data_IF_314042615842
#
_entry.id   IF_314042615842
#
_cell.length_a   1.000
_cell.length_b   1.000
_cell.length_c   1.000
_cell.angle_alpha   90.00
_cell.angle_beta   90.00
_cell.angle_gamma   90.00
#
_symmetry.space_group_name_H-M   'P 1'
#
loop_
_entity.id
_entity.type
_entity.pdbx_description
1 polymer ?
#
# COMPACT_ATOMS: atom_id res chain seq x y z
N UNK A 1 -15.12 -15.79 19.39
CA UNK A 1 -16.29 -15.95 18.77
C UNK A 1 -17.35 -14.92 19.65
N UNK A 2 -17.59 -15.67 20.84
CA UNK A 2 -18.87 -14.76 21.75
C UNK A 2 -17.60 -13.49 22.05
N UNK A 3 -17.95 -12.49 22.48
CA UNK A 3 -17.88 -11.20 22.95
C UNK A 3 -17.64 -11.88 24.46
N UNK A 4 -18.79 -12.07 24.94
CA UNK A 4 -18.80 -12.36 26.07
C UNK A 4 -17.76 -13.64 27.34
N UNK A 5 -17.52 -14.32 26.40
CA UNK A 5 -16.41 -15.46 26.41
C UNK A 5 -15.18 -15.85 25.58
N UNK A 6 -13.95 -14.89 26.18
CA UNK A 6 -13.02 -15.39 25.90
C UNK A 6 -12.22 -16.75 25.66
N UNK A 7 -12.81 -17.74 26.00
CA UNK A 7 -12.73 -19.24 25.75
C UNK A 7 -13.12 -19.34 24.49
N UNK A 8 -14.32 -18.64 24.19
CA UNK A 8 -14.45 -19.40 22.36
C UNK A 8 -14.15 -18.80 21.35
N UNK A 9 -12.58 -18.86 21.80
CA UNK A 9 -11.68 -18.48 20.34
C UNK A 9 -11.85 -17.08 19.66
N UNK A 10 -11.36 -16.78 18.96
CA UNK A 10 -11.25 -15.89 17.86
C UNK A 10 -11.65 -15.89 16.57
N UNK A 11 -12.63 -14.97 16.06
CA UNK A 11 -12.75 -15.08 14.17
C UNK A 11 -11.74 -15.23 13.73
N UNK A 12 -11.98 -15.61 12.72
CA UNK A 12 -11.00 -15.47 11.14
C UNK A 12 -10.76 -14.28 11.13
N UNK A 13 -8.76 -13.91 10.70
CA UNK A 13 -8.13 -12.99 10.39
C UNK A 13 -8.21 -11.57 11.30
N UNK A 14 -8.52 -11.92 12.52
CA UNK A 14 -8.55 -12.02 14.06
C UNK A 14 -7.37 -11.91 15.14
N UNK A 15 -6.38 -11.37 15.07
CA UNK A 15 -4.86 -11.90 15.72
C UNK A 15 -5.03 -12.02 17.19
N UNK A 16 -4.83 -12.90 17.32
CA UNK A 16 -4.16 -13.37 19.38
C UNK A 16 -3.12 -12.19 20.04
N UNK A 17 -2.55 -11.69 19.08
CA UNK A 17 -1.35 -10.48 19.66
C UNK A 17 -1.81 -9.56 20.08
N UNK A 18 -1.43 -8.76 20.96
CA UNK A 18 -2.07 -7.81 21.53
C UNK A 18 -1.03 -6.31 20.99
N UNK A 19 -1.77 -5.08 20.84
CA UNK A 19 -1.39 -4.04 20.16
C UNK A 19 0.10 -3.81 21.02
N UNK A 20 0.96 -3.43 20.17
CA UNK A 20 2.68 -3.13 20.89
C UNK A 20 2.18 -1.28 21.65
N UNK A 21 3.05 -1.37 22.17
CA UNK A 21 3.25 0.12 22.97
C UNK A 21 3.19 1.09 21.70
N UNK A 22 2.52 2.64 21.95
CA UNK A 22 2.20 3.56 20.60
C UNK A 22 3.87 3.32 19.92
N UNK A 23 4.03 3.67 19.05
CA UNK A 23 5.40 3.90 18.39
C UNK A 23 6.54 2.67 18.04
N UNK A 24 6.45 1.32 18.98
CA UNK A 24 7.49 0.67 18.69
C UNK A 24 7.30 0.12 17.63
N UNK A 25 8.74 -1.00 17.24
CA UNK A 25 8.31 -1.25 15.65
C UNK A 25 8.23 -2.97 16.47
N UNK A 26 8.12 -3.30 15.05
CA UNK A 26 7.61 -4.90 15.04
C UNK A 26 8.04 -5.45 13.45
N UNK A 27 7.09 -7.01 13.36
CA UNK A 27 7.30 -7.67 12.12
C UNK A 27 6.35 -7.90 11.27
N UNK A 28 4.81 -6.54 12.07
CA UNK A 28 3.95 -6.52 10.86
C UNK A 28 4.03 -5.58 10.10
N UNK A 29 3.81 -5.81 8.78
CA UNK A 29 3.28 -4.53 7.80
C UNK A 29 1.37 -4.46 7.31
N UNK A 30 1.82 -3.45 6.67
CA UNK A 30 0.25 -2.89 6.33
C UNK A 30 -0.45 -3.81 5.37
N UNK A 31 -1.50 -4.16 5.35
CA UNK A 31 -1.99 -4.64 4.12
C UNK A 31 -1.90 -4.56 3.27
N UNK A 32 -2.02 -5.77 2.82
CA UNK A 32 -2.08 -5.77 0.49
C UNK A 32 -3.48 -5.54 0.26
N UNK A 33 -3.93 -5.51 -0.81
CA UNK A 33 -4.64 -5.67 -1.77
C UNK A 33 -5.07 -5.73 -3.14
N UNK A 34 -6.04 -6.39 -4.03
CA UNK A 34 -5.66 -6.10 -5.61
C UNK A 34 -6.95 -4.65 -5.50
N UNK A 35 -6.09 -4.08 -6.23
CA UNK A 35 -6.73 -2.41 -6.74
C UNK A 35 -7.70 -2.82 -7.83
N UNK A 36 -9.07 -3.16 -7.38
CA UNK A 36 -9.69 -4.01 -8.55
C UNK A 36 -10.82 -2.89 -9.11
N UNK A 37 -10.67 -2.71 -10.99
CA UNK A 37 -11.53 -2.47 -11.69
C UNK A 37 -13.07 -2.85 -11.68
N UNK A 38 -13.92 -2.00 -11.08
CA UNK A 38 -15.73 -2.53 -11.30
C UNK A 38 -15.71 -1.53 -12.39
N UNK A 39 -17.12 -2.15 -12.49
CA UNK A 39 -17.70 -1.23 -13.90
C UNK A 39 -19.51 -1.85 -13.50
N UNK A 40 -20.39 -0.81 -13.74
CA UNK A 40 -21.62 -0.48 -13.72
C UNK A 40 -22.68 -0.41 -15.13
N UNK A 41 -21.76 -0.64 -16.08
CA UNK A 41 -22.27 -0.83 -17.57
C UNK A 41 -22.71 -1.57 -17.71
N UNK A 42 -23.95 -1.76 -18.34
CA UNK A 42 -24.35 -3.44 -18.48
C UNK A 42 -24.14 -4.62 -19.22
N UNK A 43 -23.17 -4.18 -20.25
CA UNK A 43 -22.50 -4.69 -21.08
C UNK A 43 -21.56 -4.80 -20.73
N UNK A 44 -20.83 -4.01 -19.92
CA UNK A 44 -19.16 -4.33 -19.60
C UNK A 44 -19.21 -4.56 -17.98
N UNK A 45 -19.96 -5.54 -17.59
CA UNK A 45 -19.52 -6.12 -16.43
C UNK A 45 -19.41 -7.91 -16.42
N UNK A 46 -18.70 -8.30 -15.56
CA UNK A 46 -19.00 -9.89 -15.34
C UNK A 46 -19.61 -9.71 -13.66
N UNK A 47 -20.58 -10.61 -13.75
CA UNK A 47 -20.94 -10.49 -12.03
C UNK A 47 -19.87 -11.24 -10.99
N UNK A 48 -19.95 -11.54 -9.66
CA UNK A 48 -19.38 -11.68 -8.77
C UNK A 48 -19.55 -13.23 -8.15
N UNK A 49 -18.80 -14.05 -9.01
CA UNK A 49 -19.62 -15.43 -8.95
C UNK A 49 -18.72 -15.68 -7.93
N UNK A 50 -19.08 -17.09 -6.83
CA UNK A 50 -18.53 -17.96 -6.18
C UNK A 50 -17.17 -18.62 -5.77
N UNK A 51 -16.22 -17.87 -5.67
CA UNK A 51 -14.36 -18.82 -5.60
C UNK A 51 -14.86 -20.31 -5.45
N UNK A 52 -14.09 -21.36 -5.70
CA UNK A 52 -14.00 -22.50 -5.29
C UNK A 52 -13.62 -22.59 -3.72
N UNK A 53 -12.57 -21.93 -3.25
CA UNK A 53 -12.30 -22.08 -1.90
C UNK A 53 -13.47 -21.14 -1.10
N UNK A 54 -14.40 -20.99 -1.06
CA UNK A 54 -15.52 -19.77 -0.54
C UNK A 54 -15.85 -20.22 0.63
N UNK A 55 -15.39 -19.75 1.41
CA UNK A 55 -16.28 -20.18 3.29
C UNK A 55 -16.44 -18.76 3.86
N UNK A 56 -18.14 -18.66 3.85
CA UNK A 56 -18.81 -17.77 4.43
C UNK A 56 -18.28 -17.25 5.88
N UNK A 57 -17.98 -17.84 6.38
CA UNK A 57 -17.63 -17.75 7.92
C UNK A 57 -16.17 -17.12 7.97
N UNK A 58 -15.35 -17.04 7.31
CA UNK A 58 -13.90 -15.41 7.12
C UNK A 58 -14.72 -14.63 6.87
N UNK A 59 -15.66 -14.20 6.40
CA UNK A 59 -16.45 -12.81 6.39
C UNK A 59 -17.50 -12.44 7.62
N UNK A 60 -17.51 -13.55 9.23
CA UNK A 60 -18.06 -13.80 10.00
C UNK A 60 -18.19 -12.04 10.48
N UNK A 61 -17.23 -11.67 10.43
CA UNK A 61 -17.34 -10.14 11.42
C UNK A 61 -17.45 -9.43 10.27
N UNK A 62 -17.52 -9.62 8.91
CA UNK A 62 -18.09 -8.47 8.25
C UNK A 62 -19.48 -8.65 8.27
N UNK A 63 -20.06 -9.71 8.50
CA UNK A 63 -21.70 -10.14 9.16
C UNK A 63 -21.70 -8.66 9.80
N UNK A 64 -21.49 -9.32 11.18
CA UNK A 64 -21.41 -8.39 12.54
C UNK A 64 -21.56 -6.86 11.99
N UNK A 65 -20.47 -6.78 11.25
CA UNK A 65 -20.16 -4.94 11.33
C UNK A 65 -21.55 -4.60 10.27
N UNK A 66 -22.11 -5.26 9.48
CA UNK A 66 -23.23 -4.97 8.84
C UNK A 66 -24.79 -5.04 9.85
N UNK A 67 -24.64 -5.83 10.57
CA UNK A 67 -25.93 -5.79 12.06
C UNK A 67 -25.80 -4.86 12.74
N UNK A 68 -24.34 -4.28 12.84
CA UNK A 68 -23.96 -2.85 13.82
C UNK A 68 -24.82 -1.81 13.09
N UNK A 69 -25.45 -1.94 12.10
CA UNK A 69 -25.54 -0.57 11.19
C UNK A 69 -24.83 0.24 10.42
N UNK A 70 -23.49 -0.31 10.22
CA UNK A 70 -22.78 0.56 9.00
C UNK A 70 -23.23 0.14 7.66
N UNK A 71 -23.14 1.52 7.00
CA UNK A 71 -23.88 1.64 5.64
C UNK A 71 -22.34 2.05 4.41
N UNK A 72 -21.05 2.42 4.76
CA UNK A 72 -20.99 3.08 3.97
C UNK A 72 -19.85 2.38 2.73
N UNK A 73 -19.91 1.35 2.36
CA UNK A 73 -19.54 0.40 1.61
C UNK A 73 -19.45 0.81 0.50
N UNK A 74 -19.67 1.91 0.15
CA UNK A 74 -19.65 2.59 -1.27
C UNK A 74 -18.35 3.87 -1.27
N UNK A 75 -17.96 3.76 -0.24
CA UNK A 75 -17.34 5.18 0.11
C UNK A 75 -15.94 5.11 -0.69
N UNK A 76 -15.59 4.17 -0.90
CA UNK A 76 -14.28 4.16 -1.48
C UNK A 76 -14.60 3.50 -3.09
N UNK A 77 -15.27 3.81 -3.50
CA UNK A 77 -15.60 3.52 -5.35
C UNK A 77 -15.26 4.78 -5.90
N UNK A 78 -13.81 4.88 -6.11
CA UNK A 78 -14.11 5.81 -6.41
C UNK A 78 -13.63 6.02 -7.83
N UNK A 79 -14.91 6.43 -8.76
CA UNK A 79 -15.29 6.71 -10.30
C UNK A 79 -13.91 7.12 -11.10
N UNK A 80 -14.27 6.39 -11.76
CA UNK A 80 -13.22 6.94 -12.96
C UNK A 80 -13.79 6.57 -14.69
N UNK A 81 -13.34 6.87 -15.75
CA UNK A 81 -13.96 6.95 -16.87
C UNK A 81 -14.72 5.74 -17.04
N UNK A 82 -16.04 5.74 -18.40
CA UNK A 82 -16.46 4.55 -18.46
C UNK A 82 -16.89 3.89 -17.63
N UNK A 83 -17.77 4.47 -16.67
CA UNK A 83 -18.29 3.87 -15.71
C UNK A 83 -17.99 2.85 -14.99
N UNK A 84 -16.27 2.91 -14.97
CA UNK A 84 -15.50 1.72 -14.21
C UNK A 84 -15.43 2.85 -12.56
N UNK A 85 -14.70 2.13 -11.70
CA UNK A 85 -13.88 1.95 -10.20
C UNK A 85 -12.71 2.28 -10.34
N UNK A 86 -11.47 2.70 -9.26
CA UNK A 86 -10.62 1.66 -8.47
C UNK A 86 -11.37 1.70 -7.21
N UNK A 87 -11.65 0.70 -6.95
CA UNK A 87 -11.85 -0.09 -6.06
C UNK A 87 -10.90 -0.11 -4.73
N UNK A 88 -11.13 1.05 -3.75
CA UNK A 88 -10.22 0.76 -2.57
C UNK A 88 -10.90 0.19 -1.14
N UNK A 89 -9.65 0.06 -0.28
CA UNK A 89 -10.48 -0.13 1.20
C UNK A 89 -11.32 0.61 1.94
N UNK A 90 -12.11 0.37 2.95
CA UNK A 90 -12.58 1.61 3.37
C UNK A 90 -13.74 0.63 4.06
N UNK A 91 -13.45 1.61 5.77
CA UNK A 91 -14.09 0.63 6.70
C UNK A 91 -13.83 -0.44 7.69
N UNK A 92 -14.18 -0.64 8.65
CA UNK A 92 -13.75 -1.52 9.67
C UNK A 92 -13.45 -3.36 8.97
N UNK A 93 -14.40 -3.50 7.99
CA UNK A 93 -13.76 -4.66 7.15
C UNK A 93 -13.72 -4.70 5.75
N UNK A 94 -12.47 -4.74 5.04
CA UNK A 94 -12.84 -4.41 3.57
C UNK A 94 -11.51 -5.17 2.79
N UNK A 95 -11.20 -4.62 1.47
CA UNK A 95 -10.48 -5.39 0.13
C UNK A 95 -8.99 -5.31 1.02
N UNK A 96 -8.14 -4.55 1.92
CA UNK A 96 -7.62 -5.23 2.94
C UNK A 96 -7.61 -6.17 3.45
N UNK A 97 -6.61 -7.64 3.06
CA UNK A 97 -6.56 -8.68 3.97
C UNK A 97 -5.65 -8.47 4.93
N UNK A 98 -6.18 -8.01 6.03
CA UNK A 98 -5.37 -7.49 7.35
C UNK A 98 -4.32 -8.82 7.85
N UNK A 99 -3.60 -9.10 7.87
CA UNK A 99 -2.35 -9.80 8.31
C UNK A 99 -1.80 -10.95 7.62
N UNK A 100 -2.98 -11.06 6.50
CA UNK A 100 -2.69 -11.78 5.59
C UNK A 100 -1.34 -11.81 4.89
N UNK A 101 -0.48 -11.51 5.28
CA UNK A 101 0.71 -10.93 3.95
C UNK A 101 2.23 -10.35 5.16
N UNK A 102 2.13 -11.21 6.37
CA UNK A 102 3.35 -10.80 7.07
C UNK A 102 4.62 -11.39 6.97
N UNK A 103 4.18 -12.48 6.31
CA UNK A 103 5.58 -13.52 5.73
C UNK A 103 5.74 -13.26 4.39
N UNK A 104 5.24 -12.28 3.71
CA UNK A 104 5.31 -11.84 2.39
C UNK A 104 6.80 -11.55 2.03
N UNK A 105 7.37 -10.81 3.04
CA UNK A 105 8.58 -9.64 2.36
C UNK A 105 10.03 -11.21 2.56
N UNK A 106 9.88 -12.39 3.51
CA UNK A 106 11.13 -13.21 3.53
C UNK A 106 10.33 -14.40 2.93
N UNK A 107 9.55 -14.32 2.31
CA UNK A 107 9.06 -16.00 1.74
C UNK A 107 9.74 -16.12 0.47
N UNK A 108 10.12 -17.50 0.41
CA UNK A 108 10.19 -17.92 -1.11
C UNK A 108 9.12 -17.86 -2.16
N UNK A 109 9.41 -17.47 -3.81
CA UNK A 109 8.89 -17.30 -4.34
C UNK A 109 7.43 -17.95 -4.48
N UNK A 110 7.65 -19.30 -4.46
CA UNK A 110 6.38 -20.26 -4.22
C UNK A 110 5.47 -19.85 -2.92
N UNK A 111 6.15 -19.83 -1.69
CA UNK A 111 5.07 -18.95 -0.72
C UNK A 111 4.53 -17.18 -0.84
N UNK A 112 5.34 -16.83 -2.11
CA UNK A 112 4.40 -15.63 -2.03
C UNK A 112 3.39 -16.31 -2.94
N UNK A 113 3.63 -17.08 -3.66
CA UNK A 113 2.34 -17.11 -5.04
C UNK A 113 1.26 -17.88 -4.21
N UNK A 114 1.30 -18.32 -3.01
CA UNK A 114 0.50 -18.76 -2.44
C UNK A 114 -0.25 -17.73 -1.33
N UNK A 115 0.51 -16.71 -0.81
CA UNK A 115 -0.30 -15.93 -0.04
C UNK A 115 -0.81 -14.72 -1.37
N UNK A 116 -0.59 -14.37 -2.61
CA UNK A 116 -0.78 -14.17 -3.78
C UNK A 116 -2.21 -14.53 -3.97
N UNK A 117 -2.24 -15.83 -4.05
CA UNK A 117 -3.47 -16.82 -3.94
C UNK A 117 -4.97 -16.14 -3.04
N UNK A 118 -4.29 -16.72 -1.94
CA UNK A 118 -4.77 -16.00 -0.55
C UNK A 118 -5.58 -14.74 -0.53
N UNK A 119 -5.08 -13.95 -1.24
CA UNK A 119 -5.19 -12.61 -1.05
C UNK A 119 -6.29 -12.54 -2.60
N UNK A 120 -6.46 -13.13 -3.10
CA UNK A 120 -7.30 -13.02 -4.50
C UNK A 120 -8.31 -13.84 -3.63
N UNK A 121 -8.35 -15.42 -3.23
CA UNK A 121 -9.85 -15.91 -2.74
C UNK A 121 -10.30 -15.10 -1.86
N UNK A 122 -9.36 -14.48 -0.96
CA UNK A 122 -10.26 -13.40 0.45
C UNK A 122 -11.16 -12.69 -0.62
N UNK A 123 -10.56 -11.54 -1.20
CA UNK A 123 -11.07 -10.27 -2.27
C UNK A 123 -12.25 -11.00 -3.01
N UNK A 124 -12.38 -11.98 -3.54
CA UNK A 124 -13.49 -12.98 -4.64
C UNK A 124 -14.33 -13.42 -3.52
N UNK A 125 -13.77 -14.30 -2.25
CA UNK A 125 -15.11 -14.17 -1.69
C UNK A 125 -15.92 -13.10 -0.89
N UNK A 126 -14.82 -11.97 -0.57
CA UNK A 126 -15.47 -10.94 -0.10
C UNK A 126 -16.66 -9.96 -1.20
N UNK A 127 -16.86 -9.98 -2.38
CA UNK A 127 -17.55 -9.77 -3.23
C UNK A 127 -18.80 -10.56 -2.93
N UNK A 128 -18.63 -11.68 -3.22
CA UNK A 128 -19.24 -12.96 -3.24
C UNK A 128 -20.16 -12.46 -1.94
N UNK A 129 -19.53 -12.82 -0.51
CA UNK A 129 -20.60 -12.39 0.35
C UNK A 129 -20.99 -11.19 0.59
N UNK A 130 -20.65 -9.84 0.15
CA UNK A 130 -21.61 -9.09 -0.18
C UNK A 130 -22.88 -9.05 -1.20
N UNK A 131 -22.31 -9.44 -2.14
CA UNK A 131 -23.07 -9.67 -2.89
C UNK A 131 -24.29 -10.31 -2.58
N UNK A 132 -24.78 -12.03 -1.95
CA UNK A 132 -25.17 -12.99 -1.48
C UNK A 132 -25.73 -12.94 -0.21
N UNK A 133 -25.14 -12.51 0.99
CA UNK A 133 -25.17 -12.79 2.13
C UNK A 133 -26.56 -12.15 2.44
N UNK A 134 -27.29 -12.60 3.30
CA UNK A 134 -28.51 -11.92 4.25
C UNK A 134 -28.10 -11.13 4.89
N UNK A 135 -27.19 -11.17 5.63
CA UNK A 135 -26.97 -10.10 6.91
C UNK A 135 -26.65 -8.61 5.81
N UNK A 136 -26.06 -8.75 4.84
CA UNK A 136 -25.68 -7.44 4.35
C UNK A 136 -27.43 -6.87 3.80
N UNK A 137 -27.62 -5.51 4.17
CA UNK A 137 -29.19 -4.75 4.23
C UNK A 137 -28.92 -5.18 2.51
N UNK A 138 -30.40 -5.26 2.43
CA UNK A 138 -30.75 -5.61 0.75
C UNK A 138 -30.70 -4.41 0.14
N UNK A 139 -30.86 -3.30 0.57
CA UNK A 139 -30.43 -1.86 -0.08
C UNK A 139 -29.16 -1.34 -0.77
N UNK A 140 -28.11 -2.47 0.03
CA UNK A 140 -26.46 -2.06 -0.35
C UNK A 140 -26.72 -3.36 -0.96
N UNK A 141 -26.98 -4.81 -0.56
CA UNK A 141 -26.87 -5.39 -1.80
C UNK A 141 -27.28 -5.35 -3.26
N UNK A 142 -28.41 -4.76 -3.46
CA UNK A 142 -28.70 -4.43 -4.73
C UNK A 142 -28.20 -3.34 -5.03
N UNK A 143 -27.63 -2.47 -4.66
CA UNK A 143 -26.76 -1.51 -5.40
C UNK A 143 -25.58 -2.15 -5.76
N UNK A 144 -25.11 -3.21 -4.44
CA UNK A 144 -23.97 -3.87 -4.81
C UNK A 144 -23.94 -4.70 -6.21
N UNK A 145 -25.22 -5.38 -6.51
CA UNK A 145 -24.76 -5.73 -7.77
C UNK A 145 -25.11 -5.12 -9.04
N UNK A 146 -25.24 -3.90 -8.45
CA UNK A 146 -25.48 -3.08 -10.28
C UNK A 146 -24.06 -3.27 -10.53
N UNK A 147 -23.31 -3.75 -9.78
CA UNK A 147 -21.31 -3.79 -9.96
C UNK A 147 -21.34 -5.36 -10.48
N UNK A 148 -19.90 -4.81 -11.23
CA UNK A 148 -18.98 -5.94 -11.50
C UNK A 148 -17.96 -6.02 -11.81
N UNK A 149 -16.89 -7.15 -12.12
CA UNK A 149 -15.42 -6.67 -12.42
C UNK A 149 -16.00 -6.22 -13.73
N UNK A 150 -14.87 -5.11 -14.20
CA UNK A 150 -15.04 -4.83 -15.57
C UNK A 150 -14.70 -5.95 -16.52
N UNK A 151 -15.73 -6.03 -17.87
CA UNK A 151 -15.36 -7.00 -18.58
C UNK A 151 -14.08 -6.72 -19.93
N UNK A 152 -13.94 -5.47 -19.93
CA UNK A 152 -12.78 -5.20 -21.06
C UNK A 152 -11.81 -4.80 -20.30
N UNK A 153 -11.31 -4.97 -18.61
CA UNK A 153 -9.99 -4.83 -17.98
C UNK A 153 -9.28 -6.36 -17.74
N UNK A 154 -8.28 -6.50 -17.95
CA UNK A 154 -7.52 -7.82 -17.38
C UNK A 154 -8.18 -9.07 -17.71
N UNK A 155 -8.55 -8.77 -19.30
CA UNK A 155 -9.01 -10.03 -20.46
C UNK A 155 -8.54 -11.36 -20.49
N UNK A 156 -7.35 -11.23 -20.04
CA UNK A 156 -6.18 -12.36 -20.41
C UNK A 156 -6.18 -12.69 -19.02
N UNK A 157 -6.97 -12.28 -17.45
CA UNK A 157 -6.65 -12.81 -16.54
C UNK A 157 -7.87 -13.10 -15.73
N UNK A 158 -8.79 -12.93 -16.23
CA UNK A 158 -10.41 -13.82 -15.79
C UNK A 158 -10.92 -12.53 -15.67
N UNK A 159 -10.47 -11.26 -15.98
CA UNK A 159 -10.96 -9.60 -15.92
C UNK A 159 -10.41 -9.50 -14.06
N UNK A 160 -9.61 -10.11 -13.42
CA UNK A 160 -8.92 -9.79 -12.47
C UNK A 160 -7.52 -9.07 -12.45
N UNK A 161 -7.45 -8.12 -11.85
CA UNK A 161 -5.72 -7.80 -11.49
C UNK A 161 -4.66 -8.67 -11.86
N UNK A 162 -3.36 -8.49 -12.47
CA UNK A 162 -2.49 -9.07 -13.05
C UNK A 162 -1.90 -9.22 -11.36
N UNK A 163 -1.79 -8.12 -10.80
CA UNK A 163 -0.96 -7.62 -9.75
C UNK A 163 -1.11 -7.53 -7.89
N UNK A 164 -1.12 -7.74 -7.17
CA UNK A 164 -1.67 -7.61 -5.91
C UNK A 164 -0.64 -6.40 -5.60
N UNK A 165 -0.98 -5.51 -4.88
CA UNK A 165 -0.86 -4.12 -4.78
C UNK A 165 0.33 -4.13 -3.60
N UNK A 166 1.53 -4.45 -3.59
CA UNK A 166 2.24 -4.53 -2.41
C UNK A 166 2.81 -2.75 -1.78
N UNK A 167 2.41 -2.83 -0.82
CA UNK A 167 2.20 -1.44 -0.55
C UNK A 167 3.86 -1.31 0.51
N UNK A 168 4.54 -1.88 0.63
CA UNK A 168 5.55 -2.47 1.62
C UNK A 168 6.34 -3.87 1.33
N UNK A 169 7.42 -3.80 1.62
CA UNK A 169 7.88 -5.38 1.84
C UNK A 169 9.65 -5.21 2.58
N UNK A 170 10.39 -5.69 1.99
CA UNK A 170 12.03 -4.88 2.27
C UNK A 170 12.35 -3.79 1.96
N UNK A 171 12.95 -3.47 2.67
CA UNK A 171 13.62 -1.52 2.57
C UNK A 171 14.97 -2.31 2.33
N UNK A 172 16.13 -1.38 2.02
CA UNK A 172 17.19 -1.17 2.68
C UNK A 172 17.77 -0.14 3.68
N UNK A 173 19.03 -0.86 4.33
CA UNK A 173 19.40 0.03 4.88
C UNK A 173 20.99 0.34 4.43
N UNK A 174 20.56 1.69 3.65
CA UNK A 174 21.47 2.07 3.09
C UNK A 174 22.48 3.70 4.01
N UNK A 175 23.36 4.46 2.60
CA UNK A 175 24.04 5.49 3.65
C UNK A 175 23.54 6.02 4.11
N UNK A 176 21.77 6.85 4.36
CA UNK A 176 21.25 7.72 4.04
C UNK A 176 19.73 7.00 4.33
N UNK A 177 19.16 6.80 5.64
CA UNK A 177 17.88 6.25 5.92
C UNK A 177 16.58 7.43 6.28
N UNK A 178 15.83 7.61 5.11
CA UNK A 178 14.52 8.66 5.29
C UNK A 178 13.85 8.39 6.23
N UNK A 179 13.52 9.20 6.74
CA UNK A 179 12.46 9.10 8.47
C UNK A 179 11.43 10.09 8.62
N UNK A 180 10.46 10.09 9.01
CA UNK A 180 9.52 11.14 9.11
C UNK A 180 9.96 12.30 9.53
N UNK A 181 10.99 12.90 9.74
CA UNK A 181 11.49 14.05 10.28
C UNK A 181 11.76 14.50 8.65
N UNK A 182 12.51 14.01 7.44
CA UNK A 182 12.75 14.28 6.45
C UNK A 182 11.52 14.76 5.38
N UNK A 183 10.27 13.66 6.06
CA UNK A 183 8.92 13.79 5.10
C UNK A 183 8.31 15.45 5.97
N UNK A 184 8.71 15.50 7.38
CA UNK A 184 8.10 16.60 7.84
C UNK A 184 8.96 17.87 7.51
N UNK A 185 10.15 18.00 7.06
CA UNK A 185 10.90 19.15 6.78
C UNK A 185 11.49 19.42 7.87
N UNK A 186 11.50 18.67 8.89
CA UNK A 186 12.37 19.24 10.50
C UNK A 186 13.78 19.19 10.18
N UNK A 187 14.08 18.73 9.49
CA UNK A 187 15.35 18.71 8.72
C UNK A 187 16.33 18.75 7.30
N UNK A 188 17.12 19.12 7.52
CA UNK A 188 17.58 19.22 6.15
C UNK A 188 18.13 18.21 5.58
N UNK A 189 17.11 17.05 4.32
CA UNK A 189 17.89 16.04 3.60
C UNK A 189 19.11 16.65 2.78
N UNK A 190 20.00 15.97 2.73
CA UNK A 190 21.51 16.11 1.83
C UNK A 190 21.01 15.41 0.81
N UNK A 191 22.11 15.97 -0.48
CA UNK A 191 22.13 15.07 -1.84
C UNK A 191 20.73 15.06 -2.71
N UNK A 192 19.54 16.04 -2.41
CA UNK A 192 18.34 15.90 -3.30
C UNK A 192 18.33 15.14 -4.28
N UNK A 193 17.71 14.04 -5.07
CA UNK A 193 17.65 13.96 -6.30
C UNK A 193 16.22 13.38 -6.58
N UNK A 194 15.17 14.16 -5.74
CA UNK A 194 13.81 14.19 -6.49
C UNK A 194 13.29 14.84 -5.08
N UNK A 195 11.62 14.75 -5.48
CA UNK A 195 10.46 15.30 -4.32
C UNK A 195 9.58 14.39 -4.17
N UNK A 196 8.92 14.31 -2.75
CA UNK A 196 7.98 13.79 -2.62
C UNK A 196 6.79 14.31 -2.08
N UNK A 197 5.56 14.18 -1.98
CA UNK A 197 4.67 15.31 -1.42
C UNK A 197 3.70 14.73 -1.17
N UNK A 198 3.35 13.25 -1.21
CA UNK A 198 1.95 12.25 -0.60
C UNK A 198 2.06 12.41 0.20
N UNK A 199 0.82 12.45 1.57
CA UNK A 199 0.67 12.25 3.16
C UNK A 199 1.28 10.92 3.35
N UNK A 200 1.99 10.53 4.36
CA UNK A 200 2.24 9.96 5.74
C UNK A 200 1.07 8.75 5.28
N UNK A 201 0.97 7.78 4.58
CA UNK A 201 -0.43 7.06 4.40
C UNK A 201 0.29 5.31 4.85
N UNK A 202 -0.06 4.92 5.73
CA UNK A 202 -0.01 3.62 6.63
C UNK A 202 -1.78 3.33 6.05
N UNK A 203 -1.64 1.93 5.69
CA UNK A 203 -3.05 0.91 6.07
C UNK A 203 -3.33 0.34 7.25
N UNK A 204 -4.28 -0.10 7.93
CA UNK A 204 -3.93 -1.17 9.01
C UNK A 204 -3.31 -2.49 8.86
N UNK A 205 -2.34 -3.10 9.72
CA UNK A 205 -1.37 -3.99 9.83
C UNK A 205 -1.98 -4.91 10.76
N UNK A 206 -3.00 -4.81 11.85
CA UNK A 206 -3.59 -5.72 12.39
C UNK A 206 -5.17 -5.66 12.66
N UNK A 207 -5.74 -6.36 13.17
CA UNK A 207 -7.13 -6.60 13.56
C UNK A 207 -6.64 -7.67 15.14
N UNK A 208 -7.33 -6.74 16.04
CA UNK A 208 -6.88 -7.43 16.98
C UNK A 208 -8.23 -7.17 18.18
N UNK A 209 -8.30 -8.01 19.56
CA UNK A 209 -9.57 -7.93 20.41
C UNK A 209 -8.73 -7.06 21.61
N UNK A 210 -9.33 -6.03 21.67
CA UNK A 210 -9.18 -5.39 23.19
C UNK A 210 -9.61 -5.46 24.08
N UNK A 211 -8.80 -4.85 25.05
CA UNK A 211 -9.66 -5.10 26.79
C UNK A 211 -11.21 -4.96 26.46
N UNK A 212 -12.24 -5.49 26.86
CA UNK A 212 -13.31 -5.08 27.01
C UNK A 212 -13.82 -5.89 25.23
N UNK A 213 -13.63 -6.63 24.84
CA UNK A 213 -13.88 -8.00 24.11
C UNK A 213 -14.25 -7.42 22.32
N UNK A 214 -13.46 -5.86 21.93
CA UNK A 214 -14.45 -5.47 20.67
C UNK A 214 -12.92 -5.58 20.07
N UNK A 215 -13.39 -5.76 18.32
CA UNK A 215 -12.34 -6.05 17.68
C UNK A 215 -11.91 -4.85 17.41
N UNK A 216 -10.76 -4.08 17.29
CA UNK A 216 -10.04 -3.52 16.49
C UNK A 216 -8.97 -3.35 15.75
N UNK A 217 -8.84 -2.63 14.91
CA UNK A 217 -8.00 -3.06 13.62
C UNK A 217 -6.76 -1.34 14.34
N UNK A 218 -5.58 -2.06 14.14
CA UNK A 218 -4.59 -0.97 13.64
C UNK A 218 -3.63 -1.01 13.04
N UNK A 219 -2.71 0.64 12.84
CA UNK A 219 -1.76 0.44 11.86
C UNK A 219 -2.08 1.36 10.75
N UNK A 220 -3.51 2.19 10.47
CA UNK A 220 -3.91 3.02 9.69
C UNK A 220 -3.53 4.27 10.29
N UNK A 221 -2.28 4.96 9.11
CA UNK A 221 -1.96 6.37 9.77
C UNK A 221 -2.40 7.29 8.48
N UNK A 222 -2.57 8.46 8.22
CA UNK A 222 -3.32 9.11 7.53
C UNK A 222 -3.11 11.04 8.04
N UNK A 223 -1.24 11.31 7.81
CA UNK A 223 -0.66 12.29 8.13
C UNK A 223 -0.41 13.10 7.32
N UNK A 224 -1.23 14.52 6.81
CA UNK A 224 -0.60 15.21 6.13
C UNK A 224 0.77 15.81 6.13
N UNK A 225 2.00 16.31 4.73
CA UNK A 225 2.42 16.83 4.96
C UNK A 225 2.46 18.40 5.03
N UNK A 226 3.46 19.15 5.60
CA UNK A 226 3.83 20.69 5.47
C UNK A 226 3.78 21.52 3.90
N UNK A 227 4.72 20.23 3.15
CA UNK A 227 5.32 21.06 1.35
C UNK A 227 6.08 19.71 1.60
N UNK A 228 5.68 19.34 -0.32
CA UNK A 228 7.11 18.78 -0.89
C UNK A 228 8.54 18.60 -0.35
N UNK A 229 8.77 17.72 0.29
CA UNK A 229 10.21 17.00 0.69
C UNK A 229 10.78 16.52 -0.26
N UNK A 230 12.26 16.89 -0.04
CA UNK A 230 13.43 15.94 -0.92
C UNK A 230 13.49 14.69 -0.49
N UNK A 231 14.51 14.14 -1.18
CA UNK A 231 14.73 12.59 -1.26
C UNK A 231 15.94 12.53 -1.58
N UNK A 232 17.35 12.15 -0.43
CA UNK A 232 17.97 11.82 -0.24
C UNK A 232 19.13 10.84 -1.75
N UNK A 233 20.22 11.33 -2.53
CA UNK A 233 20.66 10.54 -2.94
C UNK A 233 21.22 9.21 -1.78
N UNK A 234 21.73 9.49 -0.92
CA UNK A 234 22.06 8.33 -0.15
C UNK A 234 21.37 7.73 0.67
N UNK A 235 20.11 7.53 0.08
CA UNK A 235 19.15 6.66 0.62
C UNK A 235 18.66 5.62 -0.82
N UNK A 236 19.18 6.03 -1.52
CA UNK A 236 19.09 5.14 -3.18
C UNK A 236 20.47 4.29 -3.38
N UNK A 237 21.53 4.25 -2.24
CA UNK A 237 22.52 3.39 -2.36
C UNK A 237 23.06 2.59 -1.19
N UNK A 238 23.52 1.52 -0.97
CA UNK A 238 24.07 0.71 0.10
C UNK A 238 25.24 1.38 0.25
N UNK A 239 25.61 0.30 1.86
CA UNK A 239 27.07 1.42 1.97
C UNK A 239 27.81 0.66 1.20
N UNK A 240 29.29 1.33 1.04
CA UNK A 240 30.26 0.76 0.51
C UNK A 240 30.62 -0.49 0.70
N UNK A 241 30.34 -0.83 2.30
CA UNK A 241 31.17 -2.22 2.59
C UNK A 241 30.59 -3.50 2.00
N UNK A 242 28.86 -2.80 1.68
CA UNK A 242 27.97 -3.71 1.38
C UNK A 242 27.93 -4.49 -0.69
N UNK A 243 27.86 -3.26 -1.38
CA UNK A 243 27.84 -2.68 -2.52
C UNK A 243 28.25 -1.68 -3.65
N UNK A 244 29.11 -1.71 -4.20
CA UNK A 244 29.51 -0.23 -4.96
C UNK A 244 29.13 -0.33 -6.11
N UNK A 245 28.28 -0.79 -6.61
CA UNK A 245 27.44 -0.90 -7.71
C UNK A 245 26.04 -1.00 -8.08
N UNK A 246 25.41 -0.56 -6.79
CA UNK A 246 23.94 -1.09 -6.95
C UNK A 246 23.26 0.16 -5.88
N UNK A 247 21.76 0.78 -7.19
CA UNK A 247 21.18 1.62 -6.84
C UNK A 247 19.70 0.89 -6.88
N UNK A 248 19.21 1.58 -5.44
CA UNK A 248 17.63 0.97 -5.31
C UNK A 248 16.30 2.16 -5.12
N UNK A 249 15.93 2.56 -5.87
CA UNK A 249 15.10 3.43 -6.40
C UNK A 249 13.51 3.12 -6.09
N UNK A 250 13.24 1.76 -5.89
CA UNK A 250 11.65 1.70 -5.17
C UNK A 250 11.65 1.01 -4.13
N UNK A 251 12.57 -0.01 -3.27
CA UNK A 251 13.20 -0.66 -2.07
C UNK A 251 13.97 0.67 -0.95
N UNK A 252 14.02 1.82 -1.51
CA UNK A 252 14.98 2.59 -1.23
C UNK A 252 14.70 2.73 0.42
N UNK A 253 15.94 3.08 1.36
CA UNK A 253 16.46 3.11 2.44
C UNK A 253 15.51 4.27 3.18
N UNK A 254 14.40 3.43 4.01
CA UNK A 254 13.70 4.47 4.86
C UNK A 254 13.23 3.91 5.67
N UNK A 255 12.59 4.46 7.17
CA UNK A 255 11.37 4.01 7.91
C UNK A 255 10.25 3.66 7.10
N UNK A 256 9.16 2.76 7.98
CA UNK A 256 8.13 2.24 7.52
C UNK A 256 7.33 3.52 7.54
N UNK A 257 7.26 4.49 8.08
CA UNK A 257 6.67 5.74 7.95
C UNK A 257 6.76 6.79 6.79
N UNK A 258 8.50 7.12 6.91
CA UNK A 258 8.67 7.59 5.66
C UNK A 258 8.34 7.50 4.34
N UNK A 259 8.46 5.56 4.54
CA UNK A 259 8.11 5.12 3.34
C UNK A 259 6.85 5.35 2.94
N UNK A 260 5.72 5.12 3.93
CA UNK A 260 4.28 5.34 3.39
C UNK A 260 3.55 6.78 2.80
N UNK A 261 4.61 7.70 2.42
CA UNK A 261 4.59 8.75 1.75
C UNK A 261 5.66 8.58 0.41
N UNK A 262 6.61 8.09 0.76
CA UNK A 262 7.32 7.79 -0.62
C UNK A 262 7.51 7.03 -1.77
N UNK A 263 6.36 6.02 -1.29
CA UNK A 263 5.95 4.71 -1.90
C UNK A 263 5.31 4.74 -2.96
N UNK A 264 4.83 6.32 -3.68
CA UNK A 264 4.07 6.16 -4.86
C UNK A 264 5.02 6.01 -6.10
N UNK A 265 4.42 5.64 -6.88
CA UNK A 265 4.82 5.23 -8.11
C UNK A 265 5.23 6.77 -9.18
N UNK A 266 4.73 7.50 -9.07
CA UNK A 266 5.69 8.91 -9.56
C UNK A 266 6.85 8.73 -9.21
N UNK A 267 6.87 9.26 -7.66
CA UNK A 267 8.07 9.13 -7.26
C UNK A 267 9.11 8.25 -7.57
N UNK A 268 9.19 6.98 -7.41
CA UNK A 268 9.96 5.50 -8.36
C UNK A 268 10.29 6.17 -9.34
N UNK A 269 9.43 6.77 -9.87
CA UNK A 269 9.77 6.97 -11.50
C UNK A 269 10.83 8.29 -11.35
N UNK A 270 10.97 9.30 -10.36
CA UNK A 270 12.09 10.58 -10.38
C UNK A 270 12.98 10.07 -10.11
N UNK A 271 13.04 8.44 -8.68
CA UNK A 271 14.01 8.24 -8.81
C UNK A 271 14.73 7.26 -9.21
N UNK A 272 14.19 6.42 -10.18
CA UNK A 272 14.74 5.55 -11.17
C UNK A 272 15.62 6.34 -12.39
N UNK A 273 14.61 7.34 -12.54
CA UNK A 273 15.61 8.48 -13.62
C UNK A 273 17.53 8.85 -12.95
N UNK A 274 17.43 9.75 -11.66
CA UNK A 274 18.55 9.87 -11.16
C UNK A 274 19.21 8.60 -10.74
N UNK A 275 18.73 7.58 -10.25
CA UNK A 275 19.28 6.62 -10.63
C UNK A 275 20.49 6.15 -11.54
N UNK A 276 19.48 6.06 -12.54
CA UNK A 276 20.01 6.01 -14.03
C UNK A 276 21.34 7.20 -14.22
N UNK A 277 20.54 7.99 -13.95
CA UNK A 277 21.73 9.34 -14.38
C UNK A 277 23.44 8.99 -13.20
N UNK A 278 22.34 8.77 -12.41
CA UNK A 278 23.90 8.33 -11.22
C UNK A 278 24.68 7.05 -11.67
N UNK A 279 24.20 5.82 -11.95
CA UNK A 279 24.83 5.06 -12.52
C UNK A 279 25.55 5.65 -13.69
N UNK A 280 25.36 6.14 -14.84
CA UNK A 280 26.05 6.39 -16.19
C UNK A 280 27.33 7.60 -15.94
N UNK A 281 26.44 8.49 -14.87
CA UNK A 281 27.95 8.61 -14.30
C UNK A 281 29.43 8.53 -13.95
N UNK A 282 28.66 7.40 -12.85
CA UNK A 282 29.65 6.51 -11.82
C UNK A 282 30.31 5.80 -13.06
N UNK A 283 29.64 4.87 -14.21
CA UNK A 283 30.86 4.54 -15.65
C UNK A 283 31.40 5.56 -16.21
N UNK A 284 31.20 6.54 -16.44
CA UNK A 284 32.22 7.62 -17.31
C UNK A 284 33.26 7.59 -16.30
N UNK A 285 32.71 8.04 -14.83
CA UNK A 285 34.20 8.56 -14.28
C UNK A 285 35.25 7.11 -13.93
N UNK A 286 34.50 5.93 -13.65
CA UNK A 286 35.69 4.69 -13.27
C UNK A 286 35.38 4.86 -11.98
N UNK A 287 34.23 5.97 -10.84
CA UNK A 287 34.13 5.21 -9.71
C UNK A 287 32.74 4.45 -9.13
N UNK A 288 32.73 4.51 -7.97
CA UNK A 288 31.80 3.91 -6.94
C UNK A 288 31.14 4.74 -7.08
N UNK A 289 29.96 4.00 -6.82
CA UNK A 289 28.49 5.07 -6.59
C UNK A 289 28.45 5.78 -5.34
N UNK A 290 29.12 5.38 -3.91
CA UNK A 290 29.56 6.37 -3.16
C UNK A 290 30.65 7.54 -3.42
N UNK A 291 31.20 6.82 -4.52
CA UNK A 291 32.08 8.54 -4.92
C UNK A 291 31.89 9.34 -5.48
N UNK A 292 30.70 8.77 -6.21
CA UNK A 292 30.12 9.58 -7.14
C UNK A 292 29.96 11.69 -6.60
N UNK A 293 30.55 12.16 -7.20
CA UNK A 293 30.58 13.60 -6.74
C UNK A 293 29.08 13.74 -6.53
N UNK A 294 28.56 14.54 -5.98
CA UNK A 294 26.97 15.19 -5.74
C UNK A 294 27.03 16.06 -6.56
N UNK A 295 27.33 17.04 -6.73
CA UNK A 295 27.26 17.94 -7.57
C UNK A 295 26.86 17.78 -9.27
N UNK A 296 28.23 17.14 -9.86
CA UNK A 296 27.97 16.59 -10.99
C UNK A 296 26.61 15.72 -11.46
N UNK A 297 26.51 14.97 -10.39
CA UNK A 297 24.49 14.12 -10.53
C UNK A 297 23.75 15.56 -10.74
N UNK A 298 24.13 16.38 -9.38
CA UNK A 298 22.75 17.88 -9.62
C UNK A 298 22.54 18.64 -10.71
N UNK A 299 23.64 19.00 -11.20
CA UNK A 299 23.97 19.45 -12.62
C UNK A 299 23.53 18.87 -13.71
N UNK A 300 24.07 17.57 -13.71
CA UNK A 300 22.85 16.82 -15.15
C UNK A 300 20.88 16.48 -14.40
N UNK A 301 20.99 16.37 -13.48
CA UNK A 301 19.75 16.21 -13.36
C UNK A 301 18.43 17.52 -13.21
N UNK A 302 19.51 19.00 -13.04
CA UNK A 302 19.19 20.20 -13.46
C UNK A 302 18.84 20.17 -14.88
N UNK A 303 20.01 20.10 -15.51
CA UNK A 303 19.80 20.00 -17.28
C UNK A 303 18.92 19.32 -17.82
N UNK A 304 18.60 18.32 -17.46
CA UNK A 304 17.22 17.15 -17.31
C UNK A 304 15.84 17.87 -17.15
N UNK A 305 15.96 19.51 -15.99
CA UNK A 305 14.84 20.05 -15.99
C UNK A 305 13.97 18.89 -14.39
N UNK A 306 14.77 18.12 -13.99
CA UNK A 306 14.17 17.39 -12.50
C UNK A 306 14.02 18.66 -11.85
N UNK A 307 12.90 18.69 -10.64
CA UNK A 307 13.05 19.12 -9.71
C UNK A 307 13.86 18.57 -8.48
N UNK A 308 14.51 19.25 -8.26
CA UNK A 308 15.29 18.81 -6.70
C UNK A 308 15.05 19.52 -5.26
N UNK A 309 14.19 20.88 -5.54
CA UNK A 309 14.05 21.83 -4.25
C UNK A 309 12.28 22.46 -5.03
N UNK A 310 11.87 22.35 -3.99
CA UNK A 310 10.31 23.02 -3.69
C UNK A 310 10.85 24.26 -3.27
N UNK A 311 10.50 25.23 -4.69
CA UNK A 311 10.39 26.95 -4.32
C UNK A 311 9.06 27.17 -4.35
N UNK A 312 8.83 27.72 -2.73
CA UNK A 312 7.26 28.11 -2.91
C UNK A 312 6.93 29.44 -3.77
N UNK A 313 6.75 29.46 -4.26
CA UNK A 313 5.55 30.73 -5.11
C UNK A 313 5.07 31.61 -4.28
N UNK A 314 5.52 32.41 -4.37
CA UNK A 314 4.65 33.81 -3.52
C UNK A 314 3.62 33.92 -4.09
N UNK A 315 2.81 33.88 -3.87
CA UNK A 315 1.58 33.93 -4.55
C UNK A 315 1.16 36.12 -4.69
N UNK A 316 1.60 36.11 -5.60
CA UNK A 316 1.22 37.32 -6.29
C UNK A 316 -0.26 37.59 -6.17
N UNK A 317 -1.02 37.85 -5.41
CA UNK A 317 -2.30 39.13 -4.90
C UNK A 317 -2.12 40.07 -4.60
#
# INVERSE_FOLDING_TARGET
INPEDPSSGLLPNVSGMEAGAYGSADKRIQAYCFRMCLSNHPENKVPFTKPENYDAYQYELLGRVFESGWRELFHKFDHIPNRKTDTNNHGPFSTDFIGGNYEYPEASYQKRAEIIQNHKDYQQGLLYFIATDPRVPIDLQTKFNEWGLAADEFTDNGNWPHQLYIREARRMIGEYVMTEKDVLTERQVPESVGMGSYTMDSHNAQRYVKPGGFVQNEGDIGVKIPVPYQISYRSLIPKAEECTNLLVPVCVSSSHIAFGSIRMEPVFMILGQSAATAAVLAMEQDVDIQQLAYHELQERLDADQQVLIYEKKESGY
#
